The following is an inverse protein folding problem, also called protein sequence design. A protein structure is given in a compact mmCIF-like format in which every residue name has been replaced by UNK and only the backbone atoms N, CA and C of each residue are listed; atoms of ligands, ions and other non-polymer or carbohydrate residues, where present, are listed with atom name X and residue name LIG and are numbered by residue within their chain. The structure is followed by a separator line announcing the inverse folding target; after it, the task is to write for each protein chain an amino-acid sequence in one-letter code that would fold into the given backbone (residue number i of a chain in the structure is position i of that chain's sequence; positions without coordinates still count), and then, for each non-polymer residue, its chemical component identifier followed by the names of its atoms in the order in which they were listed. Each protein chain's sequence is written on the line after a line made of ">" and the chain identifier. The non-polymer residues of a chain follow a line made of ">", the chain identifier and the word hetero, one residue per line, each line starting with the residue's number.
data_IF_502105138637
#
_entry.id   IF_502105138637
#
_cell.length_a   1.000
_cell.length_b   1.000
_cell.length_c   1.000
_cell.angle_alpha   90.00
_cell.angle_beta   90.00
_cell.angle_gamma   90.00
#
_symmetry.space_group_name_H-M   'P 1'
#
loop_
_entity.id
_entity.type
_entity.pdbx_description
1 polymer ?
#
# COMPACT_ATOMS: atom_id res chain seq x y z
N UNK A 1 13.97 11.15 12.64
CA UNK A 1 14.02 9.38 12.80
C UNK A 1 12.50 9.18 12.20
N UNK A 2 12.45 8.47 11.18
CA UNK A 2 11.00 8.19 10.84
C UNK A 2 11.06 6.80 11.85
N UNK A 3 9.06 7.26 12.51
CA UNK A 3 8.62 6.28 12.71
C UNK A 3 8.37 4.99 12.14
N UNK A 4 9.36 3.74 12.58
CA UNK A 4 8.60 3.11 11.35
C UNK A 4 7.70 2.10 12.11
N UNK A 5 7.41 2.08 13.33
CA UNK A 5 6.37 1.55 13.61
C UNK A 5 4.58 2.31 13.01
N UNK A 6 4.80 3.67 12.95
CA UNK A 6 3.55 3.94 12.80
C UNK A 6 3.72 3.82 10.48
N UNK A 7 4.62 3.58 10.26
CA UNK A 7 4.82 3.31 8.43
C UNK A 7 4.66 2.28 8.95
N UNK A 8 4.80 1.25 9.23
CA UNK A 8 4.21 -0.01 9.07
C UNK A 8 3.06 -0.25 9.16
N UNK A 9 2.26 0.59 9.99
CA UNK A 9 0.82 0.15 11.11
C UNK A 9 0.38 0.51 9.17
N UNK A 10 1.00 1.97 8.98
CA UNK A 10 0.22 2.54 7.84
C UNK A 10 0.16 2.16 6.44
N UNK A 11 0.88 0.84 6.13
CA UNK A 11 1.69 -0.14 4.88
C UNK A 11 0.65 -1.15 5.20
N UNK A 12 0.54 -1.72 6.49
CA UNK A 12 -0.61 -2.70 6.63
C UNK A 12 -1.84 -2.54 6.15
N UNK A 13 -1.85 -1.28 6.91
CA UNK A 13 -3.67 -0.96 6.70
C UNK A 13 -3.84 -0.44 5.13
N UNK A 14 -2.92 -0.01 4.34
CA UNK A 14 -2.77 0.51 2.85
C UNK A 14 -3.08 -0.95 2.30
N UNK A 15 -2.40 -1.82 2.42
CA UNK A 15 -2.72 -3.19 1.83
C UNK A 15 -3.73 -3.97 1.87
N UNK A 16 -4.25 -3.93 3.25
CA UNK A 16 -5.16 -4.81 3.32
C UNK A 16 -6.92 -3.64 3.36
N UNK A 17 -6.65 -2.56 3.24
CA UNK A 17 -7.90 -1.16 3.03
C UNK A 17 -7.77 -1.99 1.32
N UNK A 18 -6.68 -1.90 0.62
CA UNK A 18 -6.86 -1.97 -0.41
C UNK A 18 -7.44 -3.25 -1.45
N UNK A 19 -7.44 -4.23 -0.49
CA UNK A 19 -7.48 -5.66 -0.92
C UNK A 19 -8.83 -6.06 -0.88
N UNK A 20 -9.59 -5.44 0.61
CA UNK A 20 -10.72 -5.49 0.59
C UNK A 20 -11.74 -4.23 0.03
N UNK A 21 -11.55 -3.06 -0.41
CA UNK A 21 -11.98 -2.28 -1.30
C UNK A 21 -12.01 -2.89 -2.74
N UNK A 22 -10.54 -3.45 -3.21
CA UNK A 22 -11.11 -4.57 -4.45
C UNK A 22 -12.04 -5.14 -4.43
N UNK A 23 -12.26 -5.95 -3.77
CA UNK A 23 -12.91 -7.27 -3.80
C UNK A 23 -14.53 -6.65 -3.51
N UNK A 24 -14.60 -6.04 -2.41
CA UNK A 24 -16.21 -4.73 -3.05
C UNK A 24 -16.92 -3.93 -3.86
N UNK A 25 -15.90 -2.92 -4.16
CA UNK A 25 -16.16 -2.27 -5.08
C UNK A 25 -14.84 -1.94 -5.68
N UNK A 26 -14.58 -2.32 -6.79
CA UNK A 26 -12.91 -2.33 -7.64
C UNK A 26 -12.74 -0.23 -7.48
N UNK A 27 -13.45 0.13 -8.39
CA UNK A 27 -13.31 1.85 -8.47
C UNK A 27 -12.68 2.12 -6.98
N UNK A 28 -13.24 2.08 -5.76
CA UNK A 28 -12.87 1.94 -4.13
C UNK A 28 -11.72 1.79 -4.13
N UNK A 29 -10.87 1.41 -4.67
CA UNK A 29 -9.32 0.56 -3.91
C UNK A 29 -8.24 1.52 -4.11
N UNK A 30 -8.28 2.98 -4.58
CA UNK A 30 -7.72 3.88 -4.78
C UNK A 30 -7.99 4.53 -3.23
N UNK A 31 -8.78 4.28 -2.61
CA UNK A 31 -9.09 4.69 -1.57
C UNK A 31 -7.68 4.45 -0.27
N UNK A 32 -7.64 2.84 -0.39
CA UNK A 32 -6.75 2.21 0.48
C UNK A 32 -5.35 2.75 0.73
N UNK A 33 -4.27 3.33 0.10
CA UNK A 33 -3.41 3.76 0.02
C UNK A 33 -3.58 5.55 0.44
N UNK A 34 -4.45 5.91 0.16
CA UNK A 34 -4.42 7.58 0.48
C UNK A 34 -5.13 7.19 2.29
N UNK A 35 -5.89 6.22 2.77
CA UNK A 35 -6.48 6.27 4.29
C UNK A 35 -5.05 6.07 4.95
N UNK A 36 -4.34 4.81 4.32
CA UNK A 36 -3.12 4.28 4.76
C UNK A 36 -2.16 5.09 4.98
N UNK A 37 -1.49 6.19 4.08
CA UNK A 37 -1.26 6.98 4.34
C UNK A 37 -1.24 7.93 5.37
N UNK A 38 -2.79 8.15 5.28
CA UNK A 38 -3.29 9.80 6.37
C UNK A 38 -3.08 8.75 7.67
N UNK A 39 -3.17 7.57 7.61
CA UNK A 39 -3.08 7.15 9.23
C UNK A 39 -1.77 6.84 9.32
N UNK A 40 -0.93 6.52 8.72
CA UNK A 40 0.94 6.69 8.88
C UNK A 40 1.42 7.90 9.34
N UNK A 41 0.70 8.79 9.14
CA UNK A 41 1.37 10.29 9.57
C UNK A 41 0.46 11.08 10.84
N UNK A 42 -0.95 9.96 10.79
CA UNK A 42 -1.91 10.46 12.19
C UNK A 42 -1.16 9.82 13.52
N UNK A 43 -0.42 9.08 13.48
CA UNK A 43 -0.28 7.65 14.51
C UNK A 43 1.41 8.36 15.03
N UNK A 44 2.22 8.93 13.73
CA UNK A 44 2.99 9.71 14.13
C UNK A 44 3.07 10.61 15.74
N UNK A 45 4.28 10.50 16.60
CA UNK A 45 4.23 11.26 17.33
C UNK A 45 5.40 12.71 17.24
N UNK A 46 5.97 12.24 16.34
CA UNK A 46 7.54 13.14 16.07
C UNK A 46 7.07 14.15 15.08
N UNK A 47 7.04 15.91 15.37
CA UNK A 47 6.68 16.75 15.23
C UNK A 47 7.52 17.04 13.42
N UNK A 48 9.04 16.53 13.38
CA UNK A 48 9.77 16.72 12.32
C UNK A 48 9.79 16.41 11.32
N UNK A 49 8.77 15.28 10.85
CA UNK A 49 9.05 14.19 9.91
C UNK A 49 7.92 15.00 8.96
N UNK A 50 8.24 14.92 7.90
CA UNK A 50 7.59 15.16 6.27
C UNK A 50 6.54 13.95 6.13
N UNK A 51 5.06 14.55 6.35
CA UNK A 51 3.75 13.54 6.51
C UNK A 51 3.94 13.31 4.95
N UNK A 52 4.35 13.84 4.14
CA UNK A 52 4.20 13.11 2.37
C UNK A 52 5.43 12.14 2.91
N UNK A 53 7.14 12.38 2.81
CA UNK A 53 7.63 11.27 2.86
C UNK A 53 7.13 9.81 3.42
N UNK A 54 6.70 9.96 4.74
CA UNK A 54 6.35 9.42 5.85
C UNK A 54 4.68 8.37 5.09
N UNK A 55 3.80 9.33 4.22
CA UNK A 55 2.48 9.05 3.77
C UNK A 55 3.55 7.72 2.62
N UNK A 56 4.76 8.63 1.76
CA UNK A 56 4.82 7.72 0.43
C UNK A 56 5.33 6.15 1.49
N UNK A 57 6.18 6.32 2.32
CA UNK A 57 6.84 4.98 2.61
C UNK A 57 5.48 4.00 3.18
N UNK A 58 4.62 4.20 3.55
CA UNK A 58 3.71 3.53 3.99
C UNK A 58 2.98 3.22 2.67
N UNK A 59 2.79 3.66 1.69
CA UNK A 59 2.23 3.25 0.44
C UNK A 59 3.27 2.36 -0.14
N UNK A 60 4.69 2.42 0.02
CA UNK A 60 5.48 1.88 -0.98
C UNK A 60 5.44 0.41 0.08
N UNK A 61 5.21 0.37 1.82
CA UNK A 61 5.19 -1.15 1.93
C UNK A 61 3.99 -1.38 1.74
N UNK A 62 2.84 -1.02 1.67
CA UNK A 62 1.92 -1.54 0.92
C UNK A 62 1.55 -2.45 -0.11
N UNK A 63 2.35 -1.47 -1.04
CA UNK A 63 2.17 -2.02 -2.54
C UNK A 63 3.27 -3.05 -2.85
N UNK A 64 4.19 -3.40 -1.98
CA UNK A 64 5.18 -4.54 -1.68
C UNK A 64 4.76 -5.87 -1.08
N UNK A 65 3.84 -5.56 -0.23
CA UNK A 65 3.09 -6.57 0.70
C UNK A 65 1.97 -7.02 -0.32
N UNK A 66 0.93 -5.94 -1.14
CA UNK A 66 0.36 -6.98 -2.47
C UNK A 66 1.03 -7.40 -3.58
N UNK A 67 2.40 -7.09 -3.97
CA UNK A 67 2.95 -7.30 -4.78
C UNK A 67 3.71 -9.17 -4.78
N UNK A 68 3.83 -9.22 -3.15
CA UNK A 68 4.05 -10.64 -2.40
C UNK A 68 2.80 -11.45 -2.52
N UNK A 69 2.32 -11.09 -2.37
CA UNK A 69 0.41 -11.68 -2.21
C UNK A 69 0.15 -12.07 -3.38
N UNK A 70 0.52 -11.70 -4.55
CA UNK A 70 -0.05 -11.67 -6.12
C UNK A 70 0.97 -12.32 -6.57
N UNK A 71 2.27 -12.51 -6.02
CA UNK A 71 2.96 -13.93 -6.60
C UNK A 71 2.46 -15.26 -5.87
N UNK A 72 2.68 -15.19 -5.43
CA UNK A 72 1.90 -16.78 -4.26
C UNK A 72 0.46 -16.86 -4.76
N UNK A 73 -0.32 -15.93 -4.98
CA UNK A 73 -1.69 -16.54 -5.55
C UNK A 73 -1.21 -16.84 -7.26
N UNK A 74 -0.49 -16.33 -8.13
CA UNK A 74 -0.04 -16.92 -8.99
C UNK A 74 0.50 -17.76 -9.19
N UNK A 75 1.40 -18.32 -8.22
CA UNK A 75 2.17 -19.73 -7.74
C UNK A 75 1.20 -20.73 -7.40
N UNK A 76 0.49 -20.40 -7.00
CA UNK A 76 -0.79 -21.31 -6.80
C UNK A 76 -1.27 -21.75 -8.30
N UNK A 77 -1.99 -20.88 -8.99
CA UNK A 77 -2.81 -21.05 -10.19
C UNK A 77 -1.78 -21.87 -11.19
N UNK A 78 -0.37 -21.28 -10.92
CA UNK A 78 0.49 -21.78 -11.78
C UNK A 78 0.43 -23.63 -11.44
N UNK A 79 0.57 -23.85 -10.11
CA UNK A 79 0.64 -24.75 -9.85
C UNK A 79 -0.43 -25.97 -10.12
N UNK A 80 -1.69 -25.38 -9.91
CA UNK A 80 -3.01 -26.34 -10.62
C UNK A 80 -2.77 -27.11 -11.54
N UNK A 81 -3.03 -25.69 -12.80
CA UNK A 81 -2.95 -26.05 -13.80
C UNK A 81 -1.09 -26.70 -14.59
N UNK A 82 -0.54 -26.85 -13.77
CA UNK A 82 0.65 -27.90 -13.98
C UNK A 82 0.41 -28.97 -13.49
N UNK A 83 -0.52 -29.35 -13.07
CA UNK A 83 -0.98 -30.82 -12.51
C UNK A 83 -1.66 -31.18 -13.24
N UNK A 84 -2.44 -30.34 -14.23
CA UNK A 84 -3.77 -30.79 -15.42
C UNK A 84 -2.67 -31.21 -16.60
N UNK A 85 -1.87 -30.26 -17.44
CA UNK A 85 -1.46 -29.68 -17.85
C UNK A 85 -0.02 -28.96 -18.14
N UNK A 86 1.13 -29.81 -17.96
CA UNK A 86 2.69 -29.61 -17.30
C UNK A 86 3.33 -28.37 -18.83
N UNK A 87 3.14 -28.35 -19.53
CA UNK A 87 3.55 -27.19 -20.74
C UNK A 87 2.91 -25.91 -20.44
N UNK A 88 1.45 -26.05 -20.37
CA UNK A 88 0.39 -24.94 -19.77
C UNK A 88 1.07 -23.98 -18.39
N UNK A 89 1.08 -24.67 -17.66
CA UNK A 89 1.28 -24.24 -16.24
C UNK A 89 2.64 -24.00 -16.38
N UNK A 90 3.59 -24.40 -16.72
CA UNK A 90 5.31 -23.81 -16.58
C UNK A 90 4.99 -22.24 -17.59
N UNK A 91 4.38 -22.52 -19.01
CA UNK A 91 4.67 -20.96 -19.37
C UNK A 91 3.31 -20.15 -18.80
N UNK A 92 2.56 -20.23 -17.92
CA UNK A 92 1.37 -19.12 -17.18
C UNK A 92 2.40 -19.13 -15.78
N UNK A 93 3.26 -19.90 -15.52
CA UNK A 93 3.86 -19.22 -14.18
C UNK A 93 4.84 -18.49 -14.67
N UNK A 94 5.95 -18.42 -15.93
CA UNK A 94 6.89 -17.64 -16.17
C UNK A 94 6.32 -16.37 -16.84
N UNK A 95 5.01 -16.55 -17.32
CA UNK A 95 4.73 -15.06 -18.20
C UNK A 95 3.67 -14.53 -16.95
N UNK A 96 3.21 -15.24 -16.06
CA UNK A 96 2.51 -14.64 -14.51
C UNK A 96 3.11 -14.34 -13.57
N UNK A 97 5.01 -14.48 -13.81
CA UNK A 97 5.71 -13.81 -12.42
C UNK A 97 5.92 -12.59 -13.58
N UNK A 98 6.11 -12.68 -14.76
CA UNK A 98 6.73 -11.00 -15.07
C UNK A 98 5.46 -10.22 -15.26
N UNK A 99 4.17 -10.43 -15.23
CA UNK A 99 3.07 -9.79 -15.43
C UNK A 99 3.47 -9.10 -13.92
N UNK A 100 3.44 -10.23 -13.09
CA UNK A 100 3.33 -9.06 -11.64
C UNK A 100 4.19 -8.31 -11.21
N UNK A 101 5.21 -8.98 -11.45
CA UNK A 101 6.77 -8.01 -11.54
C UNK A 101 6.22 -6.36 -11.85
N UNK A 102 6.28 -6.39 -13.21
CA UNK A 102 5.53 -5.20 -13.89
C UNK A 102 4.49 -4.50 -13.06
N UNK A 103 3.60 -5.27 -12.82
CA UNK A 103 2.34 -4.54 -11.79
C UNK A 103 2.63 -4.35 -10.42
N UNK A 104 3.43 -5.03 -9.76
CA UNK A 104 4.21 -4.85 -8.40
C UNK A 104 4.86 -3.32 -8.87
N UNK A 105 5.45 -3.22 -9.51
CA UNK A 105 6.08 -1.96 -9.41
C UNK A 105 5.21 -0.59 -10.14
N UNK A 106 4.70 -1.04 -10.70
CA UNK A 106 3.21 0.24 -11.08
C UNK A 106 2.85 0.30 -9.78
N UNK A 107 2.33 -0.70 -9.03
CA UNK A 107 1.43 -0.61 -8.00
C UNK A 107 2.11 0.00 -7.03
N UNK A 108 3.50 -0.43 -6.61
CA UNK A 108 4.04 0.52 -5.69
C UNK A 108 4.16 1.80 -6.38
N UNK A 109 4.35 2.59 -7.24
CA UNK A 109 4.44 3.67 -7.53
C UNK A 109 2.96 4.46 -7.28
N UNK A 110 2.03 4.03 -7.61
CA UNK A 110 0.68 4.50 -7.62
C UNK A 110 0.09 4.70 -6.76
N UNK A 111 0.33 3.48 -5.53
CA UNK A 111 0.40 3.60 -4.10
C UNK A 111 1.16 4.55 -2.95
N UNK A 112 2.43 4.78 -3.68
CA UNK A 112 3.52 5.51 -3.26
C UNK A 112 2.84 7.17 -3.27
N UNK A 113 2.17 7.28 -4.84
CA UNK A 113 1.76 8.62 -4.26
C UNK A 113 0.55 8.90 -3.80
N UNK A 114 -0.29 7.98 -4.24
CA UNK A 114 -1.50 8.15 -3.39
C UNK A 114 -1.75 8.68 -1.75
N UNK A 115 -0.59 7.54 -1.05
CA UNK A 115 -0.47 7.09 0.15
C UNK A 115 0.34 8.63 0.60
N UNK A 116 1.38 9.34 -0.67
CA UNK A 116 1.70 10.60 0.62
C UNK A 116 0.65 11.42 -0.23
N UNK A 117 -0.09 11.84 -1.12
CA UNK A 117 -1.04 12.67 -0.69
C UNK A 117 -2.03 12.55 0.99
N UNK A 118 -2.45 11.19 0.90
CA UNK A 118 -3.00 10.83 2.27
C UNK A 118 -2.05 11.26 3.88
N UNK A 119 -0.57 11.32 3.35
CA UNK A 119 0.60 11.64 4.55
C UNK A 119 -0.12 13.05 4.42
N UNK A 120 0.17 14.21 3.33
CA UNK A 120 0.15 15.44 3.52
C UNK A 120 -1.10 16.02 3.88
N UNK A 121 -2.51 15.09 4.07
CA UNK A 121 -3.33 15.39 4.48
C UNK A 121 -3.73 15.02 6.11
N UNK A 122 -3.02 13.85 6.12
CA UNK A 122 -2.53 13.79 7.45
C UNK A 122 -1.64 14.79 8.36
N UNK A 123 -1.04 15.66 8.15
CA UNK A 123 0.37 16.91 8.62
C UNK A 123 -0.85 17.79 8.69
N UNK A 124 -1.77 18.37 8.26
CA UNK A 124 -2.53 19.22 7.66
C UNK A 124 -3.64 19.36 8.79
N UNK A 125 -4.22 18.11 9.13
CA UNK A 125 -4.93 17.51 10.20
C UNK A 125 -4.33 18.36 11.39
N UNK A 126 -2.97 17.32 11.68
CA UNK A 126 -2.43 17.45 13.08
C UNK A 126 -2.35 18.59 13.39
N UNK A 127 -1.92 19.25 12.17
CA UNK A 127 -0.61 20.72 12.57
C UNK A 127 -2.57 21.57 12.96
N UNK A 128 -3.48 21.71 12.69
CA UNK A 128 -4.89 22.21 12.35
C UNK A 128 -5.15 22.24 13.71
N UNK A 129 -5.17 20.65 14.12
CA UNK A 129 -5.76 20.47 16.07
C UNK A 129 -4.81 21.25 17.06
N UNK A 130 -3.41 20.95 16.18
CA UNK A 130 -2.95 22.30 17.70
C UNK A 130 -3.17 23.43 17.71
N UNK A 131 -3.30 24.10 16.20
CA UNK A 131 -3.59 25.73 16.49
C UNK A 131 -4.49 26.17 17.36
N UNK A 132 -5.87 25.08 17.68
CA UNK A 132 -6.76 25.42 18.04
C UNK A 132 -6.45 25.32 19.60
N UNK A 133 -5.25 24.59 19.94
CA UNK A 133 -5.20 24.60 21.61
C UNK A 133 -4.13 25.53 22.15
N UNK A 134 -3.80 26.33 21.45
CA UNK A 134 -2.60 27.64 21.99
C UNK A 134 -3.54 28.86 21.73
N UNK A 135 -5.12 29.06 21.59
CA UNK A 135 -5.96 29.86 21.55
C UNK A 135 -6.90 30.18 22.68
N UNK A 136 -6.81 29.03 23.80
CA UNK A 136 -7.27 28.60 25.15
C UNK A 136 -6.43 29.06 25.97
#
# INVERSE_FOLDING_TARGET
>A
MTEWTAVGIGGVVTAGLTIVLALVFFPLFFLGPIVGGFLAVYLMKNEFESGIINGALAGVIGGLIIGILSLFGIGIIAAVITVLAAQIGLAVGALGILIVIFFTILAVFICGILSAIGGAIGEYVQSAGRRGYENY
#
